data_IF_380279845882
#
_entry.id   IF_380279845882
#
_cell.length_a   1.000
_cell.length_b   1.000
_cell.length_c   1.000
_cell.angle_alpha   90.00
_cell.angle_beta   90.00
_cell.angle_gamma   90.00
#
_symmetry.space_group_name_H-M   'P 1'
#
loop_
_entity.id
_entity.type
_entity.pdbx_description
1 polymer ?
#
# COMPACT_ATOMS: atom_id res chain seq x y z
N UNK A 1 35.26 39.03 38.83
CA UNK A 1 33.97 37.76 38.99
C UNK A 1 33.84 37.78 37.76
N UNK A 2 34.18 36.90 37.15
CA UNK A 2 34.20 36.47 35.66
C UNK A 2 33.08 35.17 35.66
N UNK A 3 31.60 35.57 34.77
CA UNK A 3 30.38 34.82 34.25
C UNK A 3 31.24 33.59 33.48
N UNK A 4 31.37 32.54 33.62
CA UNK A 4 31.39 31.68 32.82
C UNK A 4 30.29 31.06 32.11
N UNK A 5 30.26 31.25 30.84
CA UNK A 5 28.58 31.02 29.93
C UNK A 5 29.17 29.92 30.00
N UNK A 6 28.27 28.35 30.61
CA UNK A 6 28.07 27.02 29.68
C UNK A 6 27.18 27.16 28.32
N UNK A 7 27.91 26.84 27.26
CA UNK A 7 27.52 26.52 26.10
C UNK A 7 26.92 24.78 25.99
N UNK A 8 25.73 24.35 26.64
CA UNK A 8 24.48 23.69 26.30
C UNK A 8 24.90 23.38 24.60
N UNK A 9 25.47 22.33 24.09
CA UNK A 9 25.74 21.70 22.85
C UNK A 9 24.92 20.60 23.28
N UNK A 10 23.24 20.50 22.84
CA UNK A 10 22.26 20.05 22.45
C UNK A 10 22.99 18.81 21.26
N UNK A 11 22.93 17.77 21.52
CA UNK A 11 23.55 16.60 20.39
C UNK A 11 22.66 16.31 19.86
N UNK A 12 21.99 16.78 18.57
CA UNK A 12 20.77 16.23 18.03
C UNK A 12 21.34 14.89 17.15
N UNK A 13 20.76 13.67 18.04
CA UNK A 13 21.48 12.48 17.50
C UNK A 13 20.39 12.37 16.23
N UNK A 14 20.93 12.32 15.03
CA UNK A 14 20.87 12.15 13.51
C UNK A 14 20.36 10.94 13.64
N UNK A 15 19.33 10.54 13.88
CA UNK A 15 18.33 9.32 13.13
C UNK A 15 18.65 8.65 12.29
N UNK A 16 19.72 7.93 11.56
CA UNK A 16 19.58 8.02 10.24
C UNK A 16 18.29 7.48 9.62
N UNK A 17 17.56 8.21 8.52
CA UNK A 17 16.52 7.39 7.81
C UNK A 17 16.77 5.97 7.24
N UNK A 18 15.85 5.49 7.95
CA UNK A 18 15.77 4.25 6.70
C UNK A 18 16.12 4.43 5.65
N UNK A 19 17.06 3.18 4.75
CA UNK A 19 17.15 3.32 3.10
C UNK A 19 15.75 3.21 2.39
N UNK A 20 14.81 4.47 1.62
CA UNK A 20 13.52 4.14 1.38
C UNK A 20 13.27 2.74 0.67
N UNK A 21 14.14 1.59 -0.09
CA UNK A 21 13.53 0.31 -0.41
C UNK A 21 13.65 -0.38 1.13
N UNK A 22 13.90 -0.15 2.42
CA UNK A 22 13.70 -1.20 3.79
C UNK A 22 11.93 -0.69 4.07
N UNK A 23 11.85 0.58 3.94
CA UNK A 23 10.10 0.48 4.29
C UNK A 23 9.12 -0.32 3.61
N UNK A 24 9.18 -1.03 2.50
CA UNK A 24 8.94 -2.19 2.38
C UNK A 24 8.37 -3.61 2.68
N UNK A 25 9.64 -3.70 3.81
CA UNK A 25 9.84 -4.65 4.24
C UNK A 25 9.33 -4.76 5.94
N UNK A 26 9.18 -3.76 6.73
CA UNK A 26 8.86 -2.99 7.72
C UNK A 26 7.41 -3.62 8.32
N UNK A 27 6.88 -4.24 9.35
CA UNK A 27 5.89 -4.63 9.54
C UNK A 27 4.65 -3.47 9.52
N UNK A 28 3.60 -3.66 8.94
CA UNK A 28 2.03 -2.61 9.10
C UNK A 28 2.28 -1.62 10.51
N UNK A 29 2.48 -2.37 11.81
CA UNK A 29 2.80 -1.97 13.18
C UNK A 29 3.55 -0.81 12.99
N UNK A 30 4.98 -1.27 12.74
CA UNK A 30 6.12 -0.58 12.49
C UNK A 30 6.10 0.92 11.44
N UNK A 31 5.33 0.75 10.42
CA UNK A 31 5.22 2.00 9.78
C UNK A 31 4.04 2.96 10.51
N UNK A 32 3.23 2.27 11.19
CA UNK A 32 2.26 2.98 12.08
C UNK A 32 2.76 3.48 12.62
N UNK A 33 3.94 3.24 13.52
CA UNK A 33 4.93 3.90 14.87
C UNK A 33 5.08 4.81 13.94
N UNK A 34 5.84 4.50 13.05
CA UNK A 34 6.68 6.00 11.94
C UNK A 34 6.12 7.13 11.46
N UNK A 35 4.57 6.14 10.86
CA UNK A 35 4.20 7.45 10.52
C UNK A 35 3.55 8.60 11.66
N UNK A 36 3.45 7.74 12.35
CA UNK A 36 2.51 8.75 13.79
C UNK A 36 3.11 9.76 14.57
N UNK A 37 4.57 9.31 14.35
CA UNK A 37 6.09 9.92 14.86
C UNK A 37 6.38 11.01 13.72
N UNK A 38 6.06 10.95 12.62
CA UNK A 38 5.99 11.95 11.49
C UNK A 38 7.54 11.69 11.11
N UNK A 39 8.09 10.17 11.30
CA UNK A 39 9.76 9.69 10.78
C UNK A 39 9.54 9.44 9.85
N UNK A 40 8.48 9.55 8.81
CA UNK A 40 8.36 8.68 7.52
C UNK A 40 6.67 10.11 6.97
N UNK A 41 6.66 9.84 5.62
CA UNK A 41 5.12 10.47 5.20
C UNK A 41 4.85 9.09 4.72
N UNK A 42 3.10 9.45 4.19
CA UNK A 42 2.44 8.06 3.84
C UNK A 42 3.33 8.49 2.20
N UNK A 43 3.41 9.13 1.48
CA UNK A 43 3.86 9.53 0.93
C UNK A 43 5.23 8.98 0.01
N UNK A 44 5.92 8.95 1.30
CA UNK A 44 7.83 7.85 1.10
C UNK A 44 7.00 6.71 1.35
N UNK A 45 6.37 6.60 2.32
CA UNK A 45 5.42 4.75 2.53
C UNK A 45 5.22 4.36 1.09
N UNK A 46 4.13 4.84 0.40
CA UNK A 46 3.62 4.75 -0.94
C UNK A 46 5.09 4.44 -1.98
N UNK A 47 5.97 5.90 -1.97
CA UNK A 47 6.76 5.17 -3.08
C UNK A 47 7.73 4.08 -3.19
N UNK A 48 7.38 3.98 -1.64
CA UNK A 48 8.67 2.87 -1.50
C UNK A 48 8.21 1.39 -2.10
N UNK A 49 6.60 1.16 -1.71
CA UNK A 49 5.94 0.18 -2.55
C UNK A 49 5.83 -0.08 -3.87
N UNK A 50 5.36 1.35 -4.26
CA UNK A 50 5.17 1.60 -5.81
C UNK A 50 6.50 1.43 -6.40
N UNK A 51 7.53 1.60 -5.76
CA UNK A 51 9.35 1.20 -6.40
C UNK A 51 9.19 -0.51 -6.85
N UNK A 52 9.01 -1.02 -5.29
CA UNK A 52 8.79 -2.87 -5.28
C UNK A 52 7.55 -3.67 -6.09
N UNK A 53 6.95 -2.91 -6.29
CA UNK A 53 5.52 -3.22 -7.27
C UNK A 53 6.67 -2.93 -8.81
N UNK A 54 6.93 -1.56 -9.08
CA UNK A 54 7.88 -2.17 -10.65
C UNK A 54 8.78 -2.80 -10.49
N UNK A 55 9.70 -3.20 -9.73
CA UNK A 55 11.02 -3.84 -9.64
C UNK A 55 10.30 -5.10 -9.95
N UNK A 56 9.39 -6.16 -9.37
CA UNK A 56 8.96 -6.87 -9.07
C UNK A 56 7.56 -7.57 -9.74
N UNK A 57 6.24 -6.57 -9.94
CA UNK A 57 4.97 -7.25 -10.73
C UNK A 57 5.65 -8.06 -12.38
N UNK A 58 6.45 -7.28 -13.10
CA UNK A 58 6.72 -7.60 -14.33
C UNK A 58 6.72 -9.43 -13.97
N UNK A 59 7.56 -9.86 -13.31
CA UNK A 59 7.84 -10.78 -12.98
C UNK A 59 6.57 -12.24 -12.29
N UNK A 60 6.22 -11.54 -11.35
CA UNK A 60 4.92 -11.92 -10.21
C UNK A 60 3.87 -11.76 -10.98
N UNK A 61 3.23 -11.18 -11.27
CA UNK A 61 1.87 -10.68 -11.65
C UNK A 61 0.95 -10.60 -10.57
N UNK A 62 1.57 -9.59 -9.22
CA UNK A 62 0.68 -10.28 -8.00
C UNK A 62 -0.51 -8.89 -8.28
N UNK A 63 0.06 -7.16 -8.49
CA UNK A 63 -0.86 -6.41 -9.00
C UNK A 63 -1.37 -6.26 -10.07
N UNK A 64 -2.17 -6.43 -10.22
CA UNK A 64 -3.18 -6.69 -11.62
C UNK A 64 -3.81 -5.30 -12.23
N UNK A 65 -4.42 -4.03 -11.39
CA UNK A 65 -5.09 -3.08 -11.67
C UNK A 65 -4.33 -2.37 -10.50
N UNK A 66 -3.26 -1.26 -11.09
CA UNK A 66 -2.38 -0.51 -10.16
C UNK A 66 -3.21 1.30 -10.11
N UNK A 67 -3.96 1.97 -9.08
CA UNK A 67 -4.32 3.34 -9.14
C UNK A 67 -2.69 4.66 -8.83
N UNK A 68 -1.82 3.64 -9.08
CA UNK A 68 -0.57 4.85 -8.52
C UNK A 68 -1.02 6.64 -8.32
N UNK A 69 -1.40 7.01 -9.42
CA UNK A 69 -2.41 8.43 -9.31
C UNK A 69 -2.94 8.75 -8.22
N UNK A 70 -3.58 7.96 -7.92
CA UNK A 70 -5.03 8.14 -7.18
C UNK A 70 -4.56 8.06 -5.74
N UNK A 71 -3.42 6.85 -5.60
CA UNK A 71 -3.10 6.66 -4.15
C UNK A 71 -1.88 7.82 -3.82
N UNK A 72 -1.33 8.35 -5.18
CA UNK A 72 -0.04 9.76 -4.39
C UNK A 72 -1.35 10.53 -3.96
N UNK A 73 -2.19 11.30 -4.43
CA UNK A 73 -2.94 12.22 -4.07
C UNK A 73 -3.97 11.80 -2.74
N UNK A 74 -4.12 10.81 -2.35
CA UNK A 74 -4.63 9.99 -1.00
C UNK A 74 -3.07 10.30 -0.11
N UNK A 75 -2.60 9.71 -0.27
CA UNK A 75 -0.62 10.01 0.28
C UNK A 75 -1.20 11.45 0.62
N UNK A 76 -1.18 12.54 0.05
CA UNK A 76 -0.51 13.63 0.00
C UNK A 76 -1.26 14.37 1.15
N UNK A 77 -2.96 14.19 1.08
CA UNK A 77 -4.14 14.40 2.30
C UNK A 77 -3.81 13.93 3.18
N UNK A 78 -3.23 12.42 3.31
CA UNK A 78 -2.94 12.45 4.38
C UNK A 78 -1.53 12.71 5.68
N UNK A 79 -0.86 12.92 4.48
CA UNK A 79 0.41 13.54 4.98
C UNK A 79 -0.43 15.44 5.32
N UNK A 80 -1.32 15.75 5.02
CA UNK A 80 -1.48 16.91 5.35
C UNK A 80 -2.29 16.97 6.33
N UNK A 81 -2.99 16.16 6.77
CA UNK A 81 -3.93 15.97 8.09
C UNK A 81 -3.02 15.93 9.12
N UNK A 82 -1.94 14.81 9.00
CA UNK A 82 -0.86 14.77 10.17
C UNK A 82 -0.17 15.77 10.41
N UNK A 83 0.35 17.05 9.18
CA UNK A 83 1.27 18.22 9.71
C UNK A 83 0.18 18.69 10.62
N UNK A 84 -1.63 18.83 10.51
CA UNK A 84 -1.91 19.31 11.17
C UNK A 84 -2.73 18.77 12.43
N UNK A 85 -1.98 17.22 12.88
CA UNK A 85 -1.87 16.52 13.61
C UNK A 85 -3.04 15.71 14.04
N UNK A 86 -4.06 15.61 13.04
CA UNK A 86 -4.88 15.13 12.04
C UNK A 86 -4.29 13.81 11.79
N UNK A 87 -4.58 12.84 12.57
CA UNK A 87 -4.76 10.98 11.66
C UNK A 87 -6.18 10.38 11.76
N UNK A 88 -6.10 9.80 9.96
CA UNK A 88 -8.04 9.49 10.07
C UNK A 88 -7.96 8.10 10.26
N UNK A 89 -7.33 7.74 11.12
CA UNK A 89 -7.81 6.23 11.72
C UNK A 89 -6.59 5.06 12.14
N UNK A 90 -6.61 3.92 12.40
CA UNK A 90 -5.57 3.29 12.51
C UNK A 90 -5.02 2.66 11.70
N UNK A 91 -5.38 3.03 10.05
CA UNK A 91 -4.03 2.07 9.19
C UNK A 91 -3.62 3.80 8.28
N UNK A 92 -3.66 5.16 9.25
CA UNK A 92 -3.58 6.38 8.24
C UNK A 92 -1.92 6.06 7.57
N UNK A 93 -2.55 5.95 6.33
CA UNK A 93 -0.99 6.38 5.74
C UNK A 93 -0.41 5.21 4.92
N UNK A 94 -0.76 3.68 5.41
CA UNK A 94 -0.01 2.14 4.95
C UNK A 94 -1.31 2.12 3.21
N UNK A 95 -0.29 2.06 2.93
CA UNK A 95 -0.58 1.40 1.86
C UNK A 95 -1.61 -0.08 1.12
N UNK A 96 -2.05 -0.28 1.06
CA UNK A 96 -3.28 -1.48 0.36
C UNK A 96 -3.83 -2.00 -0.87
N UNK A 97 -3.64 -3.10 -1.24
CA UNK A 97 -3.98 -3.62 -2.29
C UNK A 97 -5.24 -4.50 -1.75
N UNK A 98 -6.91 -4.02 -2.69
CA UNK A 98 -7.78 -5.19 -2.48
C UNK A 98 -7.86 -6.19 -3.69
N UNK A 99 -7.94 -7.75 -3.00
CA UNK A 99 -8.21 -8.62 -3.51
C UNK A 99 -9.08 -7.97 -4.86
N UNK A 100 -9.16 -8.71 -5.93
CA UNK A 100 -10.24 -8.44 -7.16
C UNK A 100 -11.12 -8.94 -7.19
N UNK A 101 -11.69 -9.37 -5.95
CA UNK A 101 -13.28 -9.98 -5.72
C UNK A 101 -14.15 -8.50 -4.94
N UNK A 102 -13.20 -7.77 -4.08
CA UNK A 102 -13.68 -6.74 -3.06
C UNK A 102 -14.44 -5.46 -4.15
N UNK A 103 -15.57 -5.27 -4.81
CA UNK A 103 -15.91 -3.68 -5.25
C UNK A 103 -15.50 -2.75 -4.72
N UNK A 104 -14.21 -1.68 -5.15
CA UNK A 104 -13.67 -0.88 -4.71
C UNK A 104 -14.33 0.43 -5.82
N UNK A 105 -14.51 1.22 -5.42
CA UNK A 105 -15.69 2.20 -5.84
C UNK A 105 -14.28 3.02 -7.42
N UNK A 106 -14.64 3.34 -8.48
CA UNK A 106 -14.12 3.43 -9.59
C UNK A 106 -12.80 3.04 -9.67
N UNK A 107 -12.22 1.85 -9.27
CA UNK A 107 -11.41 1.06 -9.93
C UNK A 107 -12.12 -0.71 -10.35
N UNK A 108 -11.41 -0.63 -11.24
CA UNK A 108 -11.68 -1.46 -12.26
C UNK A 108 -11.52 -2.98 -11.12
N UNK A 109 -12.63 -3.67 -11.32
CA UNK A 109 -12.99 -5.10 -10.42
C UNK A 109 -13.14 -6.54 -11.30
N UNK A 110 -12.76 -6.86 -11.85
CA UNK A 110 -12.77 -8.25 -12.83
C UNK A 110 -13.30 -9.17 -12.04
N UNK A 111 -13.33 -9.71 -10.74
CA UNK A 111 -13.36 -10.99 -10.50
C UNK A 111 -12.78 -12.00 -10.83
N UNK A 112 -12.00 -11.94 -11.63
CA UNK A 112 -11.02 -12.65 -12.50
C UNK A 112 -11.39 -13.42 -13.64
N UNK A 113 -13.42 -12.61 -13.65
CA UNK A 113 -13.84 -13.31 -15.21
C UNK A 113 -13.36 -12.21 -16.27
N UNK A 114 -14.13 -12.86 -17.30
CA UNK A 114 -13.89 -12.42 -18.62
C UNK A 114 -15.44 -11.46 -18.94
N UNK A 115 -16.35 -12.02 -18.47
CA UNK A 115 -17.65 -11.53 -18.24
C UNK A 115 -17.44 -9.68 -17.68
N UNK A 116 -16.76 -9.82 -16.57
CA UNK A 116 -16.64 -8.51 -15.74
C UNK A 116 -15.23 -8.00 -16.22
N UNK A 117 -14.73 -8.25 -17.12
CA UNK A 117 -13.37 -7.17 -17.72
C UNK A 117 -13.45 -6.22 -17.56
N UNK A 118 -14.20 -5.17 -17.79
CA UNK A 118 -14.30 -4.08 -18.14
C UNK A 118 -15.35 -3.12 -16.55
N UNK A 119 -15.43 -3.87 -15.79
CA UNK A 119 -16.07 -3.55 -14.44
C UNK A 119 -15.47 -2.61 -13.96
N UNK A 120 -16.37 -1.16 -13.81
CA UNK A 120 -15.84 0.03 -12.66
C UNK A 120 -17.17 0.04 -11.77
N UNK A 121 -16.75 -0.88 -10.56
CA UNK A 121 -17.83 -0.63 -9.55
C UNK A 121 -18.13 0.78 -9.28
N UNK A 122 -19.64 1.65 -8.59
CA UNK A 122 -20.35 2.65 -8.14
C UNK A 122 -19.68 2.82 -6.93
N UNK A 123 -20.21 1.46 -6.15
CA UNK A 123 -19.70 1.36 -4.52
C UNK A 123 -18.71 1.03 -4.16
N UNK A 124 -18.36 1.06 -3.09
CA UNK A 124 -17.32 0.17 -2.40
C UNK A 124 -17.95 -1.08 -1.69
N UNK A 125 -17.11 -2.19 -1.45
CA UNK A 125 -17.76 -3.56 -0.35
C UNK A 125 -17.62 -3.02 0.86
N UNK A 126 -18.16 -3.15 2.27
CA UNK A 126 -18.17 -2.59 3.26
C UNK A 126 -16.79 -2.46 3.50
N UNK A 127 -15.63 -3.81 3.44
CA UNK A 127 -14.66 -4.43 3.73
C UNK A 127 -14.15 -2.98 3.43
N UNK A 128 -14.14 -2.36 2.05
CA UNK A 128 -12.84 -1.48 1.61
C UNK A 128 -13.41 -0.09 1.85
N UNK A 129 -14.89 0.28 2.17
CA UNK A 129 -15.43 1.26 3.15
C UNK A 129 -14.83 1.10 4.25
N UNK A 130 -14.52 -0.03 4.97
CA UNK A 130 -14.16 0.33 6.17
C UNK A 130 -12.51 0.51 6.61
N UNK A 131 -11.85 0.21 5.80
CA UNK A 131 -10.41 0.15 5.53
C UNK A 131 -9.93 1.60 5.08
N UNK A 132 -10.74 1.76 4.21
CA UNK A 132 -10.48 3.29 3.39
C UNK A 132 -10.70 4.65 4.98
N UNK A 133 -12.08 4.00 5.81
CA UNK A 133 -12.04 5.13 6.66
C UNK A 133 -11.12 5.07 7.93
N UNK A 134 -10.82 3.71 7.84
CA UNK A 134 -9.54 3.98 9.01
C UNK A 134 -8.01 4.46 8.50
N UNK A 135 -7.98 5.08 7.35
CA UNK A 135 -6.89 5.91 6.35
C UNK A 135 -6.15 4.89 6.09
N UNK A 136 -6.11 3.99 5.49
CA UNK A 136 -5.66 3.32 4.22
C UNK A 136 -5.77 3.59 3.24
N UNK A 137 -4.43 3.67 2.02
CA UNK A 137 -4.27 4.28 1.05
C UNK A 137 -4.62 2.96 0.19
N UNK A 138 -5.45 2.76 -0.86
CA UNK A 138 -5.63 2.11 -1.75
C UNK A 138 -4.89 2.57 -2.88
N UNK A 139 -4.14 1.33 -3.20
CA UNK A 139 -2.71 1.24 -3.92
C UNK A 139 -3.38 0.37 -5.76
N UNK A 140 -4.52 -0.28 -5.26
CA UNK A 140 -4.63 -1.29 -6.45
C UNK A 140 -5.58 -2.80 -6.01
N UNK A 141 -5.48 -3.41 -7.20
CA UNK A 141 -6.12 -4.99 -7.07
C UNK A 141 -4.59 -6.07 -7.27
N UNK A 142 -4.85 -6.24 -6.19
CA UNK A 142 -4.35 -8.08 -6.38
C UNK A 142 -4.97 -8.78 -7.23
N UNK A 143 -4.17 -10.37 -7.81
CA UNK A 143 -4.86 -11.24 -8.56
C UNK A 143 -5.61 -12.05 -7.81
N UNK A 144 -6.72 -12.81 -8.20
CA UNK A 144 -7.52 -13.94 -7.74
C UNK A 144 -8.36 -15.08 -8.96
N UNK A 145 -8.42 -15.78 -8.18
CA UNK A 145 -8.97 -16.98 -9.46
C UNK A 145 -10.42 -16.59 -9.73
N UNK A 146 -10.92 -17.14 -11.05
CA UNK A 146 -12.54 -16.82 -11.32
C UNK A 146 -13.34 -16.80 -10.01
N UNK A 147 -14.01 -15.65 -9.46
CA UNK A 147 -14.85 -15.70 -8.92
C UNK A 147 -14.12 -16.02 -7.08
N UNK A 148 -13.19 -16.23 -7.11
CA UNK A 148 -12.44 -16.71 -5.97
C UNK A 148 -12.30 -18.19 -5.88
N UNK A 149 -12.83 -18.98 -7.08
CA UNK A 149 -13.17 -20.68 -6.80
C UNK A 149 -11.80 -20.58 -7.63
N UNK A 150 -11.04 -21.57 -6.58
CA UNK A 150 -9.99 -22.34 -7.03
C UNK A 150 -8.63 -22.12 -5.78
N UNK A 151 -8.22 -23.69 -5.89
CA UNK A 151 -6.73 -23.16 -4.48
C UNK A 151 -5.14 -22.81 -5.67
N UNK A 152 -5.44 -21.83 -6.78
CA UNK A 152 -4.28 -21.32 -7.59
C UNK A 152 -5.12 -20.24 -8.58
N UNK A 153 -3.85 -18.98 -8.13
CA UNK A 153 -4.69 -17.95 -8.61
C UNK A 153 -3.93 -17.66 -9.78
N UNK A 154 -4.79 -17.99 -10.67
CA UNK A 154 -4.90 -17.92 -12.26
C UNK A 154 -6.22 -17.42 -12.68
N UNK A 155 -6.43 -16.65 -13.87
CA UNK A 155 -7.80 -16.86 -14.28
C UNK A 155 -7.39 -15.99 -16.34
N UNK A 156 -8.20 -16.10 -17.01
CA UNK A 156 -8.14 -15.46 -17.90
C UNK A 156 -7.95 -14.05 -18.40
N UNK A 157 -8.26 -13.10 -17.31
CA UNK A 157 -8.37 -12.28 -18.05
C UNK A 157 -6.90 -11.39 -17.42
N UNK A 158 -6.13 -12.17 -16.49
CA UNK A 158 -4.74 -11.38 -16.08
C UNK A 158 -3.74 -12.46 -16.51
N UNK A 159 -3.97 -13.93 -16.24
CA UNK A 159 -3.03 -14.62 -16.32
C UNK A 159 -2.69 -15.17 -14.68
N UNK A 160 -1.72 -15.70 -14.77
CA UNK A 160 -1.28 -16.93 -13.35
C UNK A 160 -0.32 -15.17 -12.70
N UNK A 161 -0.90 -15.48 -11.03
CA UNK A 161 0.17 -14.80 -9.99
C UNK A 161 1.21 -15.84 -9.90
N UNK A 162 2.87 -15.66 -10.16
CA UNK A 162 3.81 -16.84 -9.67
C UNK A 162 4.09 -16.65 -8.31
N UNK A 163 4.26 -17.79 -8.20
CA UNK A 163 5.21 -17.92 -6.58
C UNK A 163 6.74 -17.12 -6.87
N UNK A 164 6.98 -16.23 -6.04
CA UNK A 164 8.22 -15.39 -5.69
C UNK A 164 9.48 -16.08 -5.36
N UNK A 165 9.37 -17.11 -4.88
CA UNK A 165 10.73 -18.18 -4.56
C UNK A 165 11.16 -19.22 -6.29
N UNK A 166 9.70 -19.56 -6.44
CA UNK A 166 9.68 -20.24 -7.85
C UNK A 166 9.05 -19.89 -8.74
N UNK A 167 9.70 -18.93 -9.88
CA UNK A 167 8.66 -18.05 -11.02
C UNK A 167 8.19 -19.17 -12.28
N UNK A 168 8.34 -20.60 -11.71
CA UNK A 168 8.03 -21.78 -12.63
C UNK A 168 6.57 -22.58 -12.23
N UNK A 169 6.28 -21.92 -10.92
CA UNK A 169 4.92 -22.76 -9.98
C UNK A 169 4.21 -21.30 -9.62
N UNK A 170 2.13 -21.47 -9.66
CA UNK A 170 1.48 -20.33 -8.94
C UNK A 170 1.93 -20.13 -7.36
N UNK A 171 1.80 -19.45 -7.42
CA UNK A 171 1.75 -18.70 -5.67
C UNK A 171 0.76 -19.61 -4.94
N UNK A 172 -0.43 -20.51 -5.45
CA UNK A 172 -1.47 -20.89 -4.46
C UNK A 172 -2.42 -19.80 -4.04
N UNK A 173 -3.14 -20.45 -3.37
CA UNK A 173 -4.06 -19.10 -2.90
C UNK A 173 -5.53 -19.39 -3.38
N UNK A 174 -5.91 -18.48 -2.79
CA UNK A 174 -7.64 -18.16 -3.57
C UNK A 174 -7.44 -16.66 -3.34
#
# INVERSE_FOLDING_TARGET
MTRRTALLLSAATAHAQPKREELCFLSATELQARLRRKQVSAREVLDAHLRQIEKLNPKVNAVVTLVADQAKQVALRADEAATKGRFLGPLHGLPIAHKDLEETKGIRTTFGSPLFKDNIPTRNTLLVERIQAAGAITLGKTNTPEFGAGSQTFNTVFGATKNPYDLTKTCGGS
#
